data_IF_463624190456
#
_entry.id   IF_463624190456
#
_cell.length_a   1.000
_cell.length_b   1.000
_cell.length_c   1.000
_cell.angle_alpha   90.00
_cell.angle_beta   90.00
_cell.angle_gamma   90.00
#
_symmetry.space_group_name_H-M   'P 1'
#
loop_
_entity.id
_entity.type
_entity.pdbx_description
1 polymer ?
#
# COMPACT_ATOMS: atom_id res chain seq x y z
N UNK A 1 -21.55 29.48 6.63
CA UNK A 1 -21.25 28.04 7.59
C UNK A 1 -21.72 27.21 6.81
N UNK A 2 -21.31 26.50 5.75
CA UNK A 2 -21.93 25.17 5.69
C UNK A 2 -21.24 24.01 5.30
N UNK A 3 -20.90 23.03 6.45
CA UNK A 3 -20.43 21.92 6.42
C UNK A 3 -19.78 21.35 5.39
N UNK A 4 -18.48 20.59 5.36
CA UNK A 4 -17.85 20.31 4.17
C UNK A 4 -17.73 18.76 4.96
N UNK A 5 -18.62 18.26 5.81
CA UNK A 5 -18.65 16.86 6.43
C UNK A 5 -18.06 15.92 5.13
N UNK A 6 -16.74 15.62 6.03
CA UNK A 6 -16.26 14.36 5.06
C UNK A 6 -17.50 13.03 5.02
N UNK A 7 -18.55 13.06 4.13
CA UNK A 7 -19.93 12.26 4.23
C UNK A 7 -19.03 10.76 3.87
N UNK A 8 -18.97 10.12 4.32
CA UNK A 8 -18.51 8.46 4.54
C UNK A 8 -19.74 8.11 5.26
N UNK A 9 -20.61 8.35 4.31
CA UNK A 9 -22.52 8.40 4.71
C UNK A 9 -22.99 7.60 3.50
N UNK A 10 -23.66 6.40 3.88
CA UNK A 10 -24.18 5.91 2.66
C UNK A 10 -23.96 4.52 1.73
N UNK A 11 -23.11 3.90 2.04
CA UNK A 11 -22.75 2.45 0.40
C UNK A 11 -23.86 1.49 0.89
N UNK A 12 -24.84 1.32 0.56
CA UNK A 12 -26.07 0.01 0.03
C UNK A 12 -26.10 -0.11 -0.80
N UNK A 13 -25.99 -1.27 -1.57
CA UNK A 13 -26.52 -1.71 -2.96
C UNK A 13 -25.95 -1.72 -3.93
N UNK A 14 -24.14 -1.23 -3.66
CA UNK A 14 -23.31 -1.87 -4.82
C UNK A 14 -21.96 -1.29 -3.99
N UNK A 15 -21.14 -2.57 -3.51
CA UNK A 15 -20.66 -2.08 -2.67
C UNK A 15 -18.90 -2.06 -3.54
N UNK A 16 -18.58 -0.70 -3.69
CA UNK A 16 -17.58 -0.49 -3.76
C UNK A 16 -16.09 -0.98 -4.18
N UNK A 17 -16.40 -2.14 -4.56
CA UNK A 17 -15.20 -3.20 -4.67
C UNK A 17 -13.94 -3.51 -6.09
N UNK A 18 -14.13 -2.07 -7.00
CA UNK A 18 -13.22 -1.95 -7.38
C UNK A 18 -11.86 -0.44 -6.93
N UNK A 19 -12.79 0.16 -6.09
CA UNK A 19 -12.27 2.12 -6.10
C UNK A 19 -11.49 2.03 -4.76
N UNK A 20 -10.68 1.38 -4.38
CA UNK A 20 -9.86 1.85 -3.02
C UNK A 20 -8.60 2.29 -3.84
N UNK A 21 -7.72 1.44 -4.99
CA UNK A 21 -6.39 2.20 -5.27
C UNK A 21 -6.80 3.28 -6.51
N UNK A 22 -7.95 3.06 -6.89
CA UNK A 22 -7.94 3.94 -8.30
C UNK A 22 -9.38 5.24 -7.80
N UNK A 23 -10.04 5.50 -6.70
CA UNK A 23 -10.56 6.71 -6.58
C UNK A 23 -9.54 7.39 -5.55
N UNK A 24 -8.60 7.59 -5.66
CA UNK A 24 -7.52 8.24 -4.60
C UNK A 24 -7.16 8.59 -5.90
N UNK A 25 -7.72 9.99 -5.92
CA UNK A 25 -7.68 10.92 -7.28
C UNK A 25 -6.07 11.71 -6.51
N UNK A 26 -6.21 11.99 -5.07
CA UNK A 26 -5.15 12.81 -4.54
C UNK A 26 -4.83 12.27 -3.66
N UNK A 27 -3.27 12.72 -3.86
CA UNK A 27 -1.52 12.12 -2.95
C UNK A 27 -2.49 11.04 -1.95
N UNK A 28 -2.20 9.54 -2.30
CA UNK A 28 -2.28 9.04 -1.20
C UNK A 28 -0.64 8.05 -1.48
N UNK A 29 0.02 8.19 -0.20
CA UNK A 29 0.92 7.37 -0.16
C UNK A 29 0.62 5.89 0.67
N UNK A 30 1.14 5.05 0.16
CA UNK A 30 0.53 3.43 1.17
C UNK A 30 2.00 3.16 1.87
N UNK A 31 2.12 2.57 2.87
CA UNK A 31 3.52 2.49 3.18
C UNK A 31 3.44 1.15 4.39
N UNK A 32 4.38 0.94 3.89
CA UNK A 32 4.57 -0.64 5.24
C UNK A 32 5.92 -0.49 6.25
N UNK A 33 5.61 -1.03 7.34
CA UNK A 33 7.15 -1.05 8.74
C UNK A 33 6.57 -2.24 8.99
N UNK A 34 7.73 -2.76 9.29
CA UNK A 34 8.14 -3.95 9.91
C UNK A 34 8.73 -3.35 11.50
N UNK A 35 7.85 -3.83 12.04
CA UNK A 35 8.55 -3.91 13.35
C UNK A 35 8.98 -4.94 13.90
N UNK A 36 10.21 -5.31 13.47
CA UNK A 36 11.38 -6.46 14.11
C UNK A 36 12.44 -7.36 13.27
N UNK A 37 14.09 -6.59 13.32
CA UNK A 37 14.78 -7.20 12.88
C UNK A 37 16.24 -6.67 13.38
N UNK A 38 16.05 -7.07 15.14
CA UNK A 38 17.35 -6.85 15.63
C UNK A 38 17.88 -7.54 14.95
N UNK A 39 19.21 -7.66 13.72
CA UNK A 39 20.37 -8.17 13.31
C UNK A 39 21.20 -7.53 12.86
N UNK A 40 22.46 -7.72 13.64
CA UNK A 40 24.06 -6.79 13.50
C UNK A 40 24.35 -8.13 12.16
N UNK A 41 25.27 -7.35 12.00
CA UNK A 41 25.80 -8.17 10.08
C UNK A 41 26.40 -9.18 9.73
N UNK A 42 25.41 -9.72 8.56
CA UNK A 42 25.95 -11.07 8.03
C UNK A 42 26.04 -10.18 6.56
N UNK A 43 26.24 -10.30 5.51
CA UNK A 43 26.41 -9.87 4.16
C UNK A 43 25.22 -9.86 3.42
N UNK A 44 24.26 -9.47 3.98
CA UNK A 44 22.62 -9.82 4.21
C UNK A 44 22.16 -8.35 3.34
N UNK A 45 21.56 -8.20 2.33
CA UNK A 45 21.12 -7.33 1.08
C UNK A 45 19.58 -6.62 2.27
N UNK A 46 19.62 -5.43 1.79
CA UNK A 46 18.58 -4.85 2.78
C UNK A 46 17.31 -5.29 1.98
N UNK A 47 16.35 -5.99 2.93
CA UNK A 47 15.13 -6.52 2.54
C UNK A 47 13.98 -5.37 2.59
N UNK A 48 14.09 -4.33 3.16
CA UNK A 48 12.76 -3.16 3.09
C UNK A 48 13.74 -1.98 3.82
N UNK A 49 13.26 -1.03 3.56
CA UNK A 49 13.18 0.06 3.77
C UNK A 49 14.00 1.07 5.64
N UNK A 50 13.35 -0.32 6.13
CA UNK A 50 13.90 -0.26 7.48
C UNK A 50 15.02 -0.37 7.58
N UNK A 51 15.63 -1.70 7.02
CA UNK A 51 16.99 -2.45 6.75
C UNK A 51 17.79 -1.07 6.49
N UNK A 52 17.84 -0.76 5.67
CA UNK A 52 18.30 0.90 5.02
C UNK A 52 18.32 1.74 5.87
N UNK A 53 17.40 1.92 6.80
CA UNK A 53 17.44 2.83 8.01
C UNK A 53 18.58 2.36 8.87
N UNK A 54 18.77 1.51 9.34
CA UNK A 54 19.45 0.66 9.99
C UNK A 54 21.03 0.37 9.47
N UNK A 55 21.08 0.29 8.18
CA UNK A 55 22.39 0.81 7.73
C UNK A 55 22.65 2.21 7.51
N UNK A 56 22.27 3.31 8.14
CA UNK A 56 22.51 4.85 8.23
C UNK A 56 21.83 5.47 7.04
N UNK A 57 21.02 5.17 6.14
CA UNK A 57 20.65 5.30 5.20
C UNK A 57 18.94 6.37 5.14
N UNK A 58 19.29 7.16 5.72
CA UNK A 58 18.49 8.68 6.09
C UNK A 58 17.75 9.36 5.84
N UNK A 59 17.73 9.27 4.45
CA UNK A 59 17.16 10.50 3.40
C UNK A 59 16.25 9.87 2.32
N UNK A 60 14.86 10.14 2.72
CA UNK A 60 14.32 10.04 1.54
C UNK A 60 14.26 9.58 0.21
N UNK A 61 14.11 8.85 -0.65
CA UNK A 61 14.95 8.62 -1.78
C UNK A 61 14.16 7.26 -2.25
N UNK A 62 15.05 7.00 -3.19
CA UNK A 62 14.88 5.65 -4.31
C UNK A 62 15.99 5.07 -3.94
N UNK A 63 15.25 3.91 -3.38
CA UNK A 63 16.31 2.54 -3.36
C UNK A 63 16.32 1.00 -3.39
N UNK A 64 17.41 0.35 -3.71
CA UNK A 64 17.12 -1.00 -4.01
C UNK A 64 17.05 -1.96 -2.96
N UNK A 65 15.88 -2.87 -2.76
CA UNK A 65 15.55 -3.71 -1.47
C UNK A 65 15.51 -5.20 -1.99
N UNK A 66 15.77 -6.37 -0.64
CA UNK A 66 15.74 -7.58 -1.46
C UNK A 66 14.81 -8.24 -0.58
N UNK A 67 13.61 -8.54 -0.88
CA UNK A 67 12.64 -8.84 0.06
C UNK A 67 12.84 -10.20 0.42
N UNK A 68 12.96 -10.97 -0.52
CA UNK A 68 13.29 -12.45 -0.79
C UNK A 68 14.68 -13.04 -0.64
N UNK A 69 15.92 -11.80 -0.66
CA UNK A 69 17.13 -12.43 -0.82
C UNK A 69 17.39 -12.85 -1.65
N UNK A 70 17.06 -12.54 -3.09
CA UNK A 70 17.90 -13.08 -4.12
C UNK A 70 18.51 -12.37 -5.11
N UNK A 71 18.86 -11.95 -6.03
CA UNK A 71 19.74 -11.52 -6.57
C UNK A 71 18.78 -9.95 -7.17
N UNK A 72 17.79 -10.39 -8.01
CA UNK A 72 17.13 -9.47 -8.57
C UNK A 72 16.73 -8.33 -8.26
N UNK A 73 16.35 -8.11 -6.60
CA UNK A 73 16.09 -6.80 -5.75
C UNK A 73 14.88 -6.33 -6.57
N UNK A 74 14.32 -4.89 -6.13
CA UNK A 74 13.27 -3.94 -6.35
C UNK A 74 13.53 -2.89 -5.98
N UNK A 75 13.30 -2.02 -7.14
CA UNK A 75 13.52 -0.36 -6.60
C UNK A 75 12.01 0.25 -6.02
N UNK A 76 12.47 0.84 -4.83
CA UNK A 76 11.37 1.46 -4.31
C UNK A 76 11.64 2.42 -3.69
N UNK A 77 10.88 3.45 -3.41
CA UNK A 77 10.60 4.70 -2.29
C UNK A 77 10.61 4.52 -1.21
N UNK A 78 11.66 4.95 -0.40
CA UNK A 78 11.33 4.94 1.19
C UNK A 78 11.23 6.24 1.51
N UNK A 79 10.71 6.14 2.55
CA UNK A 79 10.00 7.58 3.52
C UNK A 79 10.72 7.30 4.46
N UNK A 80 12.21 7.91 5.05
CA UNK A 80 12.92 7.94 6.10
C UNK A 80 12.73 9.22 6.93
N UNK A 81 11.80 9.99 6.73
CA UNK A 81 11.08 11.12 7.61
C UNK A 81 9.85 10.72 8.21
N UNK A 82 9.04 10.08 7.79
CA UNK A 82 7.59 10.20 8.50
C UNK A 82 7.45 9.37 9.42
N UNK A 83 7.31 9.78 11.04
CA UNK A 83 7.00 9.01 12.14
C UNK A 83 8.59 7.80 12.37
N UNK A 84 9.77 8.56 12.29
CA UNK A 84 10.69 8.01 12.32
C UNK A 84 11.36 7.01 10.94
N UNK A 85 10.78 6.89 9.88
CA UNK A 85 11.31 6.38 9.06
C UNK A 85 11.30 4.99 9.07
N UNK A 86 11.78 4.80 7.57
CA UNK A 86 12.42 3.18 7.50
C UNK A 86 11.14 2.55 6.60
N UNK A 87 9.92 3.66 5.94
CA UNK A 87 8.73 2.83 5.40
C UNK A 87 9.35 2.13 4.23
N UNK A 88 8.45 1.14 3.82
CA UNK A 88 8.50 0.84 2.31
C UNK A 88 7.29 1.32 1.56
N UNK A 89 7.56 2.04 0.58
CA UNK A 89 6.11 2.77 0.12
C UNK A 89 5.87 1.56 -0.95
N UNK A 90 4.75 1.52 -1.20
CA UNK A 90 4.27 0.29 -2.27
C UNK A 90 3.18 0.71 -2.80
N UNK A 91 2.41 1.79 -2.95
CA UNK A 91 1.66 2.16 -3.69
C UNK A 91 1.97 3.72 -3.48
N UNK A 92 1.88 4.96 -4.58
CA UNK A 92 1.79 6.16 -4.71
C UNK A 92 1.24 6.59 -5.67
N UNK A 93 -0.26 7.51 -5.48
CA UNK A 93 -0.94 8.78 -6.50
C UNK A 93 -0.25 10.04 -5.97
N UNK A 94 -0.24 10.48 -7.02
CA UNK A 94 0.26 11.94 -6.92
C UNK A 94 -0.64 13.13 -7.93
N UNK A 95 -0.42 12.62 -9.16
CA UNK A 95 -0.96 13.20 -10.34
C UNK A 95 -1.63 12.62 -11.62
N UNK A 96 -1.75 11.42 -11.09
CA UNK A 96 -2.86 10.46 -12.04
C UNK A 96 -2.03 10.52 -13.68
N UNK A 97 -0.86 10.57 -13.58
CA UNK A 97 0.25 9.98 -14.57
C UNK A 97 -0.06 8.57 -15.20
N UNK A 98 0.23 7.65 -14.04
CA UNK A 98 0.16 6.46 -13.92
C UNK A 98 -1.56 5.52 -14.57
N UNK A 99 -1.60 5.08 -15.29
CA UNK A 99 -2.97 4.40 -15.46
C UNK A 99 -2.75 3.45 -14.38
N UNK A 100 -4.24 3.62 -13.29
CA UNK A 100 -4.21 1.80 -12.70
C UNK A 100 -5.23 0.98 -12.87
N UNK A 101 -6.00 1.16 -14.01
CA UNK A 101 -7.22 0.47 -14.70
C UNK A 101 -6.09 -1.07 -15.10
N UNK A 102 -5.42 -1.37 -14.63
CA UNK A 102 -4.24 -2.73 -15.48
C UNK A 102 -4.87 -3.56 -14.72
N UNK A 103 -4.40 -4.95 -15.62
CA UNK A 103 -4.72 -5.97 -15.75
C UNK A 103 -3.90 -6.99 -14.33
N UNK A 104 -4.36 -8.54 -14.19
CA UNK A 104 -4.25 -9.19 -12.98
C UNK A 104 -2.61 -9.26 -13.13
N UNK A 105 -2.20 -9.57 -14.09
CA UNK A 105 -0.29 -9.26 -14.71
C UNK A 105 0.27 -8.20 -14.10
N UNK A 106 0.13 -7.02 -13.88
CA UNK A 106 0.37 -6.21 -14.14
C UNK A 106 0.33 -5.67 -12.10
N UNK A 107 -0.82 -5.94 -11.89
CA UNK A 107 -0.77 -5.62 -10.58
C UNK A 107 -0.14 -6.64 -9.67
N UNK A 108 0.05 -8.35 -10.35
CA UNK A 108 1.07 -9.21 -9.82
C UNK A 108 2.66 -8.44 -10.36
N UNK A 109 2.98 -8.15 -11.25
CA UNK A 109 4.06 -7.84 -11.16
C UNK A 109 5.16 -6.24 -10.35
N UNK A 110 4.14 -5.55 -10.31
CA UNK A 110 4.09 -4.45 -10.26
C UNK A 110 4.32 -3.24 -12.21
N UNK A 111 4.20 -2.21 -11.61
CA UNK A 111 4.34 -1.34 -12.38
C UNK A 111 4.47 0.57 -12.44
N UNK A 112 4.24 1.55 -12.88
CA UNK A 112 4.66 2.76 -13.05
C UNK A 112 6.17 2.77 -12.44
N UNK A 113 6.47 4.11 -11.68
CA UNK A 113 7.90 4.47 -11.33
C UNK A 113 8.07 4.91 -9.91
N UNK A 114 8.90 4.37 -9.39
CA UNK A 114 9.24 4.89 -7.65
C UNK A 114 9.47 6.41 -7.41
N UNK A 115 10.26 6.72 -8.30
CA UNK A 115 10.03 8.42 -8.28
C UNK A 115 8.74 9.09 -8.17
N UNK A 116 7.42 8.36 -8.82
CA UNK A 116 6.40 9.30 -9.27
C UNK A 116 4.94 8.64 -8.62
N UNK A 117 4.62 7.86 -9.72
CA UNK A 117 3.19 7.39 -9.43
C UNK A 117 3.42 5.67 -9.68
N UNK A 118 3.05 4.61 -8.66
CA UNK A 118 3.52 3.50 -8.84
C UNK A 118 2.59 2.24 -8.16
N UNK A 119 2.79 1.15 -8.45
CA UNK A 119 2.19 0.11 -7.51
C UNK A 119 3.11 -1.05 -7.49
N UNK A 120 4.03 -1.19 -6.39
CA UNK A 120 4.89 -2.33 -5.91
C UNK A 120 5.11 -3.49 -6.60
N UNK A 121 3.87 -3.94 -6.98
CA UNK A 121 3.06 -5.44 -7.20
C UNK A 121 3.12 -6.56 -5.96
N UNK A 122 2.31 -7.08 -6.28
CA UNK A 122 1.29 -8.28 -5.13
C UNK A 122 2.55 -9.02 -4.78
N UNK A 123 3.61 -9.61 -6.16
CA UNK A 123 4.07 -10.82 -5.44
C UNK A 123 5.35 -9.95 -4.31
N UNK A 124 5.75 -8.64 -4.86
CA UNK A 124 6.87 -7.85 -3.61
C UNK A 124 5.69 -7.72 -2.59
N UNK A 125 4.99 -7.19 -2.68
CA UNK A 125 4.20 -6.79 -1.36
C UNK A 125 3.51 -7.74 0.06
N UNK A 126 3.01 -9.17 -1.05
CA UNK A 126 3.36 -10.82 -0.29
C UNK A 126 4.82 -10.73 0.57
N UNK A 127 5.60 -11.06 -0.57
CA UNK A 127 6.92 -11.26 0.18
C UNK A 127 7.47 -9.88 1.50
N UNK A 128 7.15 -8.91 1.38
CA UNK A 128 7.72 -8.02 2.55
C UNK A 128 6.48 -7.92 3.63
N UNK A 129 5.21 -8.66 3.36
CA UNK A 129 4.41 -8.64 4.51
C UNK A 129 4.11 -10.07 5.11
N UNK A 130 4.77 -11.06 4.45
CA UNK A 130 5.26 -12.44 4.95
C UNK A 130 6.54 -12.66 6.13
N UNK A 131 7.41 -11.15 6.13
CA UNK A 131 8.44 -11.60 7.15
C UNK A 131 8.17 -10.95 8.79
N UNK A 132 6.65 -10.74 8.97
CA UNK A 132 6.64 -10.51 10.59
C UNK A 132 5.04 -9.74 10.75
N UNK A 133 5.16 -8.89 11.74
CA UNK A 133 4.27 -8.24 12.19
C UNK A 133 4.88 -6.52 11.56
N UNK A 134 3.82 -6.58 10.35
CA UNK A 134 3.81 -5.27 9.78
C UNK A 134 2.70 -4.19 9.36
N UNK A 135 3.24 -2.90 10.04
CA UNK A 135 2.31 -1.99 10.16
C UNK A 135 2.08 -1.64 8.67
N UNK A 136 0.52 -1.11 8.52
CA UNK A 136 0.40 -0.52 7.36
C UNK A 136 0.05 0.90 7.50
N UNK A 137 0.93 1.93 7.08
CA UNK A 137 -0.02 3.34 7.10
C UNK A 137 -0.49 3.79 5.54
N UNK A 138 -1.28 4.53 5.72
CA UNK A 138 -2.05 5.15 4.65
C UNK A 138 -2.04 7.00 5.23
N UNK A 139 -1.40 7.72 4.17
CA UNK A 139 -1.22 8.78 4.05
C UNK A 139 -2.21 9.61 3.16
N UNK A 140 -3.01 10.39 3.51
CA UNK A 140 -4.28 10.97 2.46
C UNK A 140 -4.13 12.43 2.49
N UNK A 141 -3.79 13.46 1.03
CA UNK A 141 -3.57 14.56 1.08
C UNK A 141 -5.06 14.93 0.05
N UNK A 142 -5.42 15.94 0.52
CA UNK A 142 -6.65 16.86 -0.41
C UNK A 142 -6.03 18.10 -0.63
N UNK A 143 -5.32 18.53 -1.64
CA UNK A 143 -5.02 19.65 -2.48
C UNK A 143 -5.97 20.36 -2.07
N UNK A 144 -5.60 21.55 -1.98
CA UNK A 144 -6.60 22.84 -1.93
C UNK A 144 -6.02 24.17 -1.33
N UNK A 145 -6.88 25.16 -0.81
CA UNK A 145 -6.56 26.12 -0.16
C UNK A 145 -7.87 26.50 1.18
N UNK A 146 -7.21 25.64 2.46
CA UNK A 146 -5.96 25.69 3.22
C UNK A 146 -6.09 23.84 2.68
N UNK A 147 -4.70 23.26 2.64
CA UNK A 147 -4.00 22.31 2.29
C UNK A 147 -4.67 21.08 3.68
N UNK A 148 -5.40 19.65 3.70
CA UNK A 148 -5.96 19.11 4.40
C UNK A 148 -4.59 17.56 4.18
N UNK A 149 -4.84 17.34 5.15
CA UNK A 149 -4.28 15.65 5.37
C UNK A 149 -4.67 15.06 6.70
N UNK A 150 -4.82 13.96 6.34
CA UNK A 150 -4.99 12.67 7.32
C UNK A 150 -4.83 11.52 7.16
N UNK A 151 -4.53 10.67 8.03
CA UNK A 151 -3.87 9.49 7.89
C UNK A 151 -4.74 7.87 8.68
N UNK A 152 -4.50 6.73 7.83
CA UNK A 152 -5.03 5.81 8.63
C UNK A 152 -4.04 4.54 8.99
N UNK A 153 -3.71 3.91 10.02
CA UNK A 153 -2.69 3.28 10.21
C UNK A 153 -3.33 2.16 11.03
N UNK A 154 -2.73 0.55 10.39
CA UNK A 154 -3.28 -0.59 10.87
C UNK A 154 -1.84 -1.34 11.28
N UNK A 155 -1.80 -1.96 12.53
CA UNK A 155 -1.48 -2.09 13.23
C UNK A 155 -0.42 -3.67 13.21
N UNK A 156 -1.51 -4.50 11.90
CA UNK A 156 -1.27 -5.79 11.46
C UNK A 156 -1.61 -5.46 9.68
N UNK A 157 -1.23 -5.96 9.12
CA UNK A 157 -1.32 -5.89 7.54
C UNK A 157 -0.58 -7.03 7.30
N UNK A 158 -1.05 -7.63 5.96
CA UNK A 158 -0.65 -8.82 5.63
C UNK A 158 -1.13 -9.11 4.09
N UNK A 159 -0.38 -9.48 3.07
CA UNK A 159 -1.13 -9.91 1.84
C UNK A 159 -0.75 -11.26 1.78
N UNK A 160 -1.78 -11.83 1.20
CA UNK A 160 -1.53 -13.81 0.80
C UNK A 160 -1.16 -14.14 -0.62
N UNK A 161 -0.73 -15.33 -0.78
CA UNK A 161 -0.08 -15.31 -2.23
C UNK A 161 -1.17 -15.09 -3.18
N UNK A 162 -0.17 -15.54 -4.68
CA UNK A 162 -1.11 -15.69 -5.33
C UNK A 162 -2.26 -16.69 -5.25
N UNK A 163 -1.92 -17.78 -4.53
CA UNK A 163 -2.95 -19.01 -5.01
C UNK A 163 -4.08 -18.44 -4.16
N UNK A 164 -3.79 -18.05 -3.00
CA UNK A 164 -5.00 -17.24 -1.98
C UNK A 164 -5.56 -16.29 -2.52
N UNK A 165 -5.34 -16.15 -4.14
CA UNK A 165 -5.83 -14.64 -4.78
C UNK A 165 -5.16 -13.53 -3.73
N UNK A 166 -4.29 -13.56 -3.42
CA UNK A 166 -3.64 -12.33 -2.75
C UNK A 166 -4.67 -11.72 -1.20
N UNK A 167 -5.64 -12.65 -1.12
CA UNK A 167 -6.46 -12.09 0.47
C UNK A 167 -5.45 -11.53 1.17
N UNK A 168 -6.31 -10.06 1.21
CA UNK A 168 -6.02 -8.89 2.05
C UNK A 168 -6.53 -9.58 3.88
N UNK A 169 -5.41 -9.55 4.66
CA UNK A 169 -5.37 -9.18 6.24
C UNK A 169 -5.52 -7.82 6.42
N UNK A 170 -5.85 -7.10 7.31
CA UNK A 170 -5.73 -6.46 8.21
C UNK A 170 -6.35 -6.39 9.40
N UNK A 171 -5.61 -5.22 10.98
CA UNK A 171 -6.53 -5.10 12.17
C UNK A 171 -5.26 -4.32 12.82
N UNK A 172 -6.33 -3.82 13.70
CA UNK A 172 -5.70 -2.44 14.96
C UNK A 172 -5.62 -1.30 13.94
N UNK A 173 -7.00 -0.73 13.42
CA UNK A 173 -7.22 0.49 13.00
C UNK A 173 -6.49 1.96 14.07
N UNK A 174 -5.99 2.70 13.32
CA UNK A 174 -5.75 4.13 14.33
C UNK A 174 -5.69 4.76 13.32
N UNK A 175 -6.04 6.14 13.73
CA UNK A 175 -5.85 7.53 12.80
C UNK A 175 -6.63 8.48 12.21
N UNK A 176 -6.86 9.64 12.18
CA UNK A 176 -7.67 10.03 11.83
C UNK A 176 -8.60 10.39 10.28
N UNK A 177 -8.08 9.83 9.42
CA UNK A 177 -9.22 9.55 8.30
C UNK A 177 -10.27 8.86 8.43
N UNK A 178 -10.38 8.05 9.86
CA UNK A 178 -11.31 7.37 9.47
C UNK A 178 -11.07 5.92 9.11
N UNK A 179 -11.95 4.69 9.39
CA UNK A 179 -11.51 3.37 9.00
C UNK A 179 -12.64 3.06 7.94
N UNK A 180 -11.96 3.23 6.82
CA UNK A 180 -12.76 2.32 5.57
C UNK A 180 -11.76 1.71 5.08
N UNK A 181 -10.99 0.67 5.45
CA UNK A 181 -10.15 -0.56 4.75
C UNK A 181 -10.37 -1.61 5.85
N UNK A 182 -11.01 -1.64 6.94
CA UNK A 182 -10.61 -3.31 7.84
C UNK A 182 -11.68 -3.63 7.23
N UNK A 183 -12.57 -3.35 6.41
CA UNK A 183 -14.10 -3.88 5.86
C UNK A 183 -13.94 -5.10 4.64
N UNK A 184 -12.11 -4.57 4.06
CA UNK A 184 -11.65 -5.33 2.90
C UNK A 184 -10.69 -6.34 3.43
N UNK A 185 -10.76 -6.37 4.64
CA UNK A 185 -10.03 -7.80 5.31
C UNK A 185 -10.87 -9.12 5.11
N UNK A 186 -9.88 -10.16 4.68
CA UNK A 186 -10.49 -11.05 4.47
C UNK A 186 -10.90 -11.56 2.99
N UNK A 187 -10.90 -10.65 1.90
CA UNK A 187 -11.25 -10.33 0.83
C UNK A 187 -10.29 -10.27 -0.42
N UNK A 188 -10.30 -10.93 -1.48
CA UNK A 188 -9.75 -11.70 -2.29
C UNK A 188 -9.49 -10.20 -3.09
N UNK A 189 -7.80 -10.29 -4.35
CA UNK A 189 -8.05 -9.23 -5.06
C UNK A 189 -8.63 -9.61 -5.97
N UNK A 190 -9.19 -8.28 -6.99
CA UNK A 190 -9.53 -8.57 -8.10
C UNK A 190 -9.33 -7.24 -8.85
N UNK A 191 -9.24 -7.44 -10.38
CA UNK A 191 -8.91 -7.25 -11.78
C UNK A 191 -9.79 -7.76 -12.82
N UNK A 192 -10.16 -6.06 -13.45
CA UNK A 192 -10.76 -6.73 -14.65
C UNK A 192 -11.01 -7.84 -15.79
N UNK A 193 -10.00 -8.43 -15.72
CA UNK A 193 -9.44 -9.66 -16.24
C UNK A 193 -9.65 -10.95 -15.43
N UNK A 194 -9.28 -10.08 -13.55
CA UNK A 194 -9.75 -11.89 -12.92
C UNK A 194 -10.87 -11.15 -11.76
N UNK A 195 -12.08 -11.93 -11.80
CA UNK A 195 -12.90 -11.50 -10.69
C UNK A 195 -12.81 -12.47 -9.81
N UNK A 196 -12.33 -12.12 -8.44
CA UNK A 196 -12.29 -12.79 -7.15
C UNK A 196 -13.23 -12.15 -5.83
N UNK A 197 -14.17 -11.45 -5.97
CA UNK A 197 -15.08 -10.51 -5.27
C UNK A 197 -15.99 -11.48 -4.93
N UNK A 198 -16.73 -11.21 -4.02
CA UNK A 198 -18.53 -11.92 -3.94
C UNK A 198 -19.42 -11.39 -4.26
N UNK A 199 -19.59 -10.47 -5.07
CA UNK A 199 -21.02 -9.87 -5.90
C UNK A 199 -21.15 -11.28 -7.71
N UNK A 200 -22.07 -10.91 -7.90
CA UNK A 200 -22.93 -11.58 -8.90
C UNK A 200 -22.13 -11.10 -10.35
N UNK A 201 -21.18 -9.45 -9.97
CA UNK A 201 -20.91 -8.85 -11.20
C UNK A 201 -19.19 -8.07 -10.68
N UNK A 202 -18.64 -7.97 -11.63
CA UNK A 202 -17.00 -7.80 -11.77
C UNK A 202 -17.22 -6.57 -10.74
N UNK A 203 -16.68 -6.47 -9.59
CA UNK A 203 -16.41 -4.58 -9.26
C UNK A 203 -15.73 -4.17 -9.79
N UNK A 204 -14.21 -4.84 -10.46
CA UNK A 204 -13.18 -4.59 -11.28
C UNK A 204 -13.30 -3.94 -12.11
N UNK A 205 -15.03 -4.32 -13.26
CA UNK A 205 -15.21 -3.60 -14.50
C UNK A 205 -16.77 -2.36 -14.22
N UNK A 206 -17.18 -2.15 -12.95
CA UNK A 206 -18.43 -1.71 -13.04
C UNK A 206 -18.50 0.27 -12.35
#
# INVERSE_FOLDING_TARGET
MVSYSLVFEYCYFCPFHQLFFENIKYVQNIILYSANHFFLPTARQPRNCKDLLCLGQTITGIYKIYPDQDSNGVTVRCDMDTNGGGWTVFQRRVDGSVDFYRKWADYKSGFGNANTEYWLGLDNIHKLTAQGNVTLRVDLITPGPPQRSAYASYSSFAVGNETRSYVLRLAGYSGDAGDSFTYHSGMMFTTQDKDNDQLSNNCAVS
#
